data_IF_242906996189
#
_entry.id   IF_242906996189
#
_cell.length_a   1.000
_cell.length_b   1.000
_cell.length_c   1.000
_cell.angle_alpha   90.00
_cell.angle_beta   90.00
_cell.angle_gamma   90.00
#
_symmetry.space_group_name_H-M   'P 1'
#
loop_
_entity.id
_entity.type
_entity.pdbx_description
1 polymer ?
#
# COMPACT_ATOMS: atom_id res chain seq x y z
N UNK A 1 -1.08 -16.09 -20.59
CA UNK A 1 -0.40 -16.64 -19.57
C UNK A 1 0.94 -16.99 -20.23
N UNK A 2 2.31 -16.03 -19.57
CA UNK A 2 3.30 -16.34 -19.64
C UNK A 2 3.63 -17.00 -18.67
N UNK A 3 4.96 -18.53 -19.01
CA UNK A 3 5.42 -19.03 -18.17
C UNK A 3 6.85 -19.90 -18.56
N UNK A 4 7.58 -19.93 -17.40
CA UNK A 4 9.05 -20.56 -17.28
C UNK A 4 8.97 -21.25 -16.40
N UNK A 5 9.70 -22.32 -16.30
CA UNK A 5 10.55 -23.27 -15.17
C UNK A 5 9.79 -22.61 -13.73
N UNK A 6 9.93 -21.51 -13.41
CA UNK A 6 10.01 -20.89 -12.01
C UNK A 6 9.43 -19.72 -11.81
N UNK A 7 8.63 -19.18 -13.05
CA UNK A 7 8.29 -17.97 -13.44
C UNK A 7 6.76 -17.56 -14.53
N UNK A 8 5.61 -17.36 -13.99
CA UNK A 8 4.44 -17.04 -14.52
C UNK A 8 3.89 -15.77 -14.61
N UNK A 9 3.18 -15.37 -15.28
CA UNK A 9 2.19 -13.99 -15.60
C UNK A 9 0.49 -14.15 -16.10
N UNK A 10 0.07 -14.06 -15.56
CA UNK A 10 -1.24 -14.76 -15.33
C UNK A 10 -1.99 -13.23 -16.29
N UNK A 11 -2.58 -13.15 -17.29
CA UNK A 11 -3.26 -11.68 -16.89
C UNK A 11 -4.83 -12.36 -18.07
N UNK A 12 -6.34 -11.88 -16.91
CA UNK A 12 -7.38 -12.48 -17.03
C UNK A 12 -8.48 -11.55 -16.63
N UNK A 13 -9.31 -11.17 -17.68
CA UNK A 13 -10.74 -10.56 -17.14
C UNK A 13 -11.47 -11.84 -16.67
N UNK A 14 -11.86 -11.22 -15.34
CA UNK A 14 -13.23 -11.95 -14.66
C UNK A 14 -13.87 -11.24 -13.36
N UNK A 15 -15.06 -11.05 -13.76
CA UNK A 15 -15.80 -10.13 -12.71
C UNK A 15 -15.89 -10.98 -11.35
N UNK A 16 -15.66 -9.96 -10.35
CA UNK A 16 -16.88 -10.71 -9.14
C UNK A 16 -15.15 -11.46 -8.04
N UNK A 17 -13.92 -11.15 -8.84
CA UNK A 17 -12.39 -11.37 -8.09
C UNK A 17 -12.60 -10.15 -7.01
N UNK A 18 -12.04 -10.93 -6.20
CA UNK A 18 -11.39 -9.97 -4.63
C UNK A 18 -9.90 -10.59 -4.33
N UNK A 19 -9.36 -9.82 -3.95
CA UNK A 19 -7.41 -9.95 -3.79
C UNK A 19 -7.62 -11.08 -2.78
N UNK A 20 -8.24 -11.32 -1.71
CA UNK A 20 -8.06 -12.14 -1.27
C UNK A 20 -8.23 -13.66 -2.13
N UNK A 21 -8.74 -13.82 -3.02
CA UNK A 21 -8.59 -14.67 -4.01
C UNK A 21 -7.23 -15.33 -4.52
N UNK A 22 -6.76 -14.47 -4.73
CA UNK A 22 -5.17 -14.16 -5.15
C UNK A 22 -4.01 -14.28 -3.93
N UNK A 23 -4.80 -13.76 -3.08
CA UNK A 23 -3.71 -13.97 -1.87
C UNK A 23 -3.09 -15.40 -1.24
N UNK A 24 -4.33 -16.38 -1.65
CA UNK A 24 -3.96 -17.79 -1.21
C UNK A 24 -3.19 -19.00 -2.22
N UNK A 25 -3.06 -18.14 -3.44
CA UNK A 25 -2.09 -18.75 -4.52
C UNK A 25 -0.79 -18.82 -4.08
N UNK A 26 -0.15 -17.78 -3.16
CA UNK A 26 1.61 -17.66 -2.22
C UNK A 26 1.12 -17.71 -0.94
N UNK A 27 1.07 -18.85 -0.25
CA UNK A 27 1.36 -19.20 0.90
C UNK A 27 2.56 -18.79 1.75
N UNK A 28 3.55 -19.20 0.87
CA UNK A 28 4.67 -18.73 0.92
C UNK A 28 5.23 -17.38 0.97
N UNK A 29 4.47 -16.46 0.65
CA UNK A 29 4.93 -14.77 0.68
C UNK A 29 5.00 -14.56 2.05
N UNK A 30 6.31 -14.07 2.38
CA UNK A 30 6.03 -13.16 3.57
C UNK A 30 5.46 -12.10 3.40
N UNK A 31 5.37 -10.96 2.43
CA UNK A 31 4.86 -9.71 2.14
C UNK A 31 4.73 -9.96 0.40
N UNK A 32 3.27 -9.20 0.02
CA UNK A 32 2.94 -9.03 -1.33
C UNK A 32 2.18 -7.56 -1.24
N UNK A 33 2.63 -6.79 -2.46
CA UNK A 33 1.96 -5.73 -2.56
C UNK A 33 1.11 -5.31 -3.72
N UNK A 34 0.03 -5.31 -3.37
CA UNK A 34 -1.71 -4.96 -4.12
C UNK A 34 -1.08 -3.13 -4.18
N UNK A 35 -1.48 -2.97 -5.87
CA UNK A 35 -1.35 -2.19 -6.57
C UNK A 35 -3.23 -1.66 -6.54
N UNK A 36 -3.75 -0.48 -5.89
CA UNK A 36 -5.01 -0.26 -6.58
C UNK A 36 -6.03 -0.76 -4.92
N UNK A 37 -7.30 -0.91 -5.21
CA UNK A 37 -7.70 -1.30 -4.06
C UNK A 37 -8.00 -0.14 -3.52
N UNK A 38 -8.51 0.48 -3.68
CA UNK A 38 -8.34 1.60 -2.68
C UNK A 38 -9.88 2.06 -1.21
N UNK A 39 -10.88 0.78 -2.08
CA UNK A 39 -11.45 0.78 -1.08
C UNK A 39 -11.86 -0.36 0.10
N UNK A 40 -10.80 -1.35 0.00
CA UNK A 40 -10.52 -2.43 0.61
C UNK A 40 -9.88 -1.99 1.62
N UNK A 41 -10.01 -2.94 3.17
CA UNK A 41 -9.98 -2.91 4.17
C UNK A 41 -8.23 -3.29 4.42
N UNK A 42 -7.15 -3.61 3.61
CA UNK A 42 -6.17 -3.95 3.22
C UNK A 42 -5.32 -2.42 3.97
N UNK A 43 -4.07 -2.60 4.37
CA UNK A 43 -3.24 -1.31 4.93
C UNK A 43 -2.73 -0.70 3.76
N UNK A 44 -2.85 0.80 3.70
CA UNK A 44 -1.73 1.18 2.76
C UNK A 44 -0.77 2.28 2.39
N UNK A 45 0.00 2.24 1.68
CA UNK A 45 0.68 3.98 0.94
C UNK A 45 -0.46 4.27 0.07
N UNK A 46 -0.74 5.40 0.68
CA UNK A 46 -1.27 6.12 -0.17
C UNK A 46 -0.66 7.22 -0.79
N UNK A 47 -0.33 7.24 -2.12
CA UNK A 47 0.35 8.04 -2.99
C UNK A 47 -0.44 9.38 -3.61
N UNK A 48 -0.21 10.28 -3.29
CA UNK A 48 -0.62 11.85 -3.99
C UNK A 48 0.31 12.59 -4.37
N UNK A 49 0.47 13.04 -5.69
CA UNK A 49 1.09 13.19 -6.66
C UNK A 49 0.44 14.57 -7.25
N UNK A 50 0.94 15.61 -7.18
CA UNK A 50 0.84 17.38 -7.26
C UNK A 50 -0.55 17.43 -8.88
N UNK A 51 0.53 16.80 -9.55
CA UNK A 51 -0.19 16.61 -11.09
C UNK A 51 -1.11 15.97 -11.34
N UNK A 52 -1.84 14.89 -10.47
CA UNK A 52 -2.64 13.89 -10.22
C UNK A 52 -3.86 14.40 -9.73
N UNK A 53 -3.83 14.49 -8.26
CA UNK A 53 -4.50 14.80 -7.17
C UNK A 53 -3.88 14.92 -5.83
N UNK A 54 -4.35 16.19 -5.35
CA UNK A 54 -4.43 16.28 -3.72
C UNK A 54 -5.00 15.58 -2.80
N UNK A 55 -6.12 15.74 -3.32
CA UNK A 55 -7.01 15.09 -2.20
C UNK A 55 -6.84 13.53 -1.83
N UNK A 56 -6.71 13.05 -0.68
CA UNK A 56 -6.82 11.02 -0.75
C UNK A 56 -7.84 10.89 -0.81
N UNK A 57 -8.19 9.60 -1.08
CA UNK A 57 -9.23 8.47 -1.83
C UNK A 57 -9.63 7.80 -1.02
N UNK A 58 -8.16 6.90 -0.43
CA UNK A 58 -8.68 5.71 0.84
C UNK A 58 -9.22 6.33 1.78
N UNK A 59 -10.01 5.01 2.73
CA UNK A 59 -10.21 5.23 3.78
C UNK A 59 -9.36 5.37 4.94
N UNK A 60 -9.03 6.47 5.82
CA UNK A 60 -8.06 7.33 6.36
C UNK A 60 -7.57 6.11 7.36
N UNK A 61 -8.58 5.44 7.84
CA UNK A 61 -8.22 4.47 9.06
C UNK A 61 -7.29 3.43 8.20
N UNK A 62 -7.10 3.20 6.84
CA UNK A 62 -6.66 2.23 6.32
C UNK A 62 -5.19 2.20 5.60
N UNK A 63 -5.22 3.86 5.85
CA UNK A 63 -3.78 4.48 5.54
C UNK A 63 -2.95 4.17 6.48
N UNK A 64 -1.56 3.65 6.19
CA UNK A 64 -0.56 3.86 7.12
C UNK A 64 0.52 5.16 6.97
N UNK A 65 0.58 5.50 5.51
CA UNK A 65 1.44 7.15 5.71
C UNK A 65 1.09 7.48 4.52
N UNK A 66 1.04 8.57 3.56
CA UNK A 66 0.56 9.40 2.92
C UNK A 66 2.68 9.27 2.31
N UNK A 67 2.76 9.46 0.81
CA UNK A 67 4.08 9.68 -0.07
C UNK A 67 3.50 10.35 -1.13
N UNK A 68 4.03 11.95 -1.01
CA UNK A 68 3.38 12.90 -1.87
C UNK A 68 4.54 13.97 -2.09
N UNK A 69 4.79 14.76 -3.25
CA UNK A 69 5.14 15.98 -3.62
C UNK A 69 4.51 17.24 -3.38
N UNK A 70 3.37 16.97 -2.71
CA UNK A 70 2.64 18.22 -2.03
C UNK A 70 3.64 18.72 -0.65
N UNK A 71 4.09 19.75 -0.90
CA UNK A 71 4.61 20.31 0.10
C UNK A 71 4.14 21.58 0.77
N UNK A 72 4.20 21.78 1.96
CA UNK A 72 3.87 23.20 2.76
C UNK A 72 4.91 24.55 2.61
N UNK A 73 4.50 25.75 2.83
CA UNK A 73 5.04 26.35 2.50
C UNK A 73 6.65 26.68 2.94
N UNK A 74 7.18 25.73 3.27
CA UNK A 74 8.65 25.68 4.36
C UNK A 74 9.61 24.41 3.10
N UNK A 75 8.82 23.53 2.40
CA UNK A 75 9.41 22.47 1.79
C UNK A 75 9.39 21.15 2.43
N UNK A 76 8.33 20.97 3.53
CA UNK A 76 7.32 19.73 4.16
C UNK A 76 6.90 18.93 3.27
N UNK A 77 7.11 17.87 3.36
CA UNK A 77 5.68 16.99 2.66
C UNK A 77 4.66 17.15 3.13
N UNK A 78 3.28 17.45 2.89
CA UNK A 78 2.20 17.63 3.44
C UNK A 78 0.59 17.26 2.70
N UNK A 79 0.07 16.55 4.26
CA UNK A 79 -1.17 16.55 3.27
C UNK A 79 -2.42 16.67 4.21
N UNK A 80 -3.52 17.28 3.91
CA UNK A 80 -4.45 18.21 5.02
C UNK A 80 -5.30 17.17 5.27
N UNK A 81 -5.25 16.96 7.23
CA UNK A 81 -5.37 16.41 7.64
C UNK A 81 -5.68 14.81 8.11
N UNK A 82 -3.57 14.98 7.61
CA UNK A 82 -3.03 13.75 7.71
C UNK A 82 -2.86 13.24 9.09
N UNK A 83 -3.89 12.57 9.73
CA UNK A 83 -3.05 11.70 11.46
C UNK A 83 -2.15 10.69 11.40
N UNK A 84 -1.15 10.03 10.15
CA UNK A 84 -0.20 9.51 9.87
C UNK A 84 0.92 9.83 9.21
N UNK A 85 2.03 9.25 9.22
CA UNK A 85 3.14 10.10 8.70
C UNK A 85 3.18 10.46 7.65
N UNK A 86 3.46 11.35 6.81
CA UNK A 86 3.68 12.23 5.51
C UNK A 86 5.17 12.05 5.12
N UNK A 87 5.68 11.45 4.16
CA UNK A 87 6.63 11.06 3.84
C UNK A 87 6.84 11.98 2.09
N UNK A 88 8.05 12.18 1.29
CA UNK A 88 8.34 12.00 -0.03
C UNK A 88 8.69 10.68 -0.14
N UNK A 89 8.54 10.32 -2.05
CA UNK A 89 8.73 9.79 -2.41
C UNK A 89 10.02 9.18 -2.12
N UNK A 90 11.40 9.80 -2.50
CA UNK A 90 12.57 9.46 -2.32
C UNK A 90 13.04 9.14 -0.69
N UNK A 91 12.32 8.79 0.22
CA UNK A 91 12.29 8.67 1.71
C UNK A 91 11.99 6.68 2.02
N UNK A 92 12.75 6.57 0.74
CA UNK A 92 12.75 4.74 0.64
C UNK A 92 12.44 3.91 1.74
N UNK A 93 13.77 4.20 2.48
CA UNK A 93 14.31 3.65 3.61
C UNK A 93 13.25 4.18 4.63
N UNK A 94 13.09 5.42 4.92
CA UNK A 94 11.84 5.11 6.13
C UNK A 94 10.33 4.86 6.20
N UNK A 95 9.93 4.84 4.42
CA UNK A 95 8.40 4.12 4.02
C UNK A 95 8.81 2.91 4.45
N UNK A 96 10.19 1.87 4.02
CA UNK A 96 9.87 0.73 4.08
C UNK A 96 10.51 0.02 5.76
N UNK A 97 11.17 0.96 6.82
CA UNK A 97 11.18 1.08 7.78
C UNK A 97 9.46 0.39 8.61
N UNK A 98 8.79 1.91 7.82
CA UNK A 98 7.42 1.73 8.45
C UNK A 98 6.51 0.60 8.22
N UNK A 99 6.94 -0.01 7.13
CA UNK A 99 6.18 -1.16 6.52
C UNK A 99 6.71 -2.66 6.82
N UNK A 100 8.13 -2.31 7.36
CA UNK A 100 8.70 -3.72 8.42
C UNK A 100 8.16 -3.65 9.51
N UNK A 101 8.01 -2.61 10.18
CA UNK A 101 7.91 -2.43 11.37
C UNK A 101 6.40 -2.54 12.04
N UNK A 102 5.12 -2.25 10.75
CA UNK A 102 3.80 -2.61 10.74
C UNK A 102 3.83 -4.09 10.73
N UNK A 103 4.26 -4.71 9.95
CA UNK A 103 4.32 -6.07 9.48
C UNK A 103 4.96 -7.09 10.90
N UNK A 104 5.99 -6.67 11.09
CA UNK A 104 6.59 -7.18 12.63
C UNK A 104 5.25 -7.31 13.73
N UNK A 105 4.27 -5.59 14.32
CA UNK A 105 3.23 -5.79 14.81
C UNK A 105 2.07 -6.65 14.77
N UNK A 106 2.06 -7.19 13.69
CA UNK A 106 0.45 -7.57 13.26
C UNK A 106 1.22 -9.17 13.38
N UNK A 107 2.06 -9.52 12.65
CA UNK A 107 3.34 -10.99 13.29
C UNK A 107 2.35 -11.27 14.61
N UNK A 108 2.77 -10.46 15.68
CA UNK A 108 3.08 -10.32 16.93
C UNK A 108 1.18 -10.31 17.71
N UNK A 109 0.68 -10.23 17.03
CA UNK A 109 -0.73 -9.68 17.19
C UNK A 109 -1.47 -11.58 16.41
N UNK A 110 -1.27 -12.26 15.70
CA UNK A 110 -1.46 -13.40 15.36
C UNK A 110 -1.82 -12.74 13.63
N UNK A 111 -1.64 -12.00 13.08
CA UNK A 111 -1.48 -11.35 12.06
C UNK A 111 -2.81 -10.48 11.68
N UNK A 112 -2.65 -10.03 10.23
CA UNK A 112 -3.54 -9.22 9.82
C UNK A 112 -5.43 -9.97 10.09
N UNK A 113 -6.38 -9.08 11.03
CA UNK A 113 -7.59 -9.45 10.83
C UNK A 113 -8.05 -8.34 9.74
N UNK A 114 -9.08 -9.00 8.68
CA UNK A 114 -9.42 -8.21 7.21
C UNK A 114 -10.66 -8.73 7.06
#
# INVERSE_FOLDING_TARGET
>A
MVYSDKRYLAVKEEPGLCAADFLNLFPEADLILLEGQKYSAYPKLELLRRDVSAAPVCPQETVLAYVTDLTDGQGCPVVEGAEVPVFYFDQLERITALVVDFMDGEARRGGLEL
#
